data_IF_371420538154
#
_entry.id   IF_371420538154
#
_cell.length_a   1.000
_cell.length_b   1.000
_cell.length_c   1.000
_cell.angle_alpha   90.00
_cell.angle_beta   90.00
_cell.angle_gamma   90.00
#
_symmetry.space_group_name_H-M   'P 1'
#
loop_
_entity.id
_entity.type
_entity.pdbx_description
1 polymer ?
#
# COMPACT_ATOMS: atom_id res chain seq x y z
N UNK A 1 13.55 -23.28 3.82
CA UNK A 1 12.83 -22.52 4.20
C UNK A 1 13.49 -21.10 3.39
N UNK A 2 12.20 -20.79 3.33
CA UNK A 2 12.03 -19.13 2.57
C UNK A 2 12.90 -18.39 2.93
N UNK A 3 13.27 -17.74 2.92
CA UNK A 3 14.03 -16.48 3.84
C UNK A 3 13.61 -14.84 3.33
N UNK A 4 13.32 -14.07 4.53
CA UNK A 4 12.38 -12.28 3.93
C UNK A 4 12.65 -11.46 4.93
N UNK A 5 12.72 -10.46 4.59
CA UNK A 5 12.89 -9.20 5.60
C UNK A 5 11.72 -8.49 5.51
N UNK A 6 11.53 -7.55 6.48
CA UNK A 6 9.85 -7.40 6.73
C UNK A 6 9.86 -5.61 6.65
N UNK A 7 10.30 -4.66 5.84
CA UNK A 7 10.13 -3.05 6.74
C UNK A 7 8.82 -2.67 6.71
N UNK A 8 8.57 -2.49 8.14
CA UNK A 8 6.96 -2.11 9.01
C UNK A 8 6.76 -3.10 9.30
N UNK A 9 7.06 -3.62 10.00
CA UNK A 9 7.36 -5.33 11.20
C UNK A 9 6.06 -4.94 11.93
N UNK A 10 6.06 -3.76 12.65
CA UNK A 10 4.99 -3.20 13.63
C UNK A 10 3.87 -2.73 13.59
N UNK A 11 3.97 -2.97 12.14
CA UNK A 11 2.24 -1.83 11.58
C UNK A 11 1.77 -3.44 10.92
N UNK A 12 0.37 -3.06 11.12
CA UNK A 12 -0.66 -3.78 10.23
C UNK A 12 -0.31 -4.81 9.42
N UNK A 13 0.40 -4.47 8.31
CA UNK A 13 0.74 -5.68 7.47
C UNK A 13 1.83 -6.52 8.05
N UNK A 14 2.98 -5.89 8.90
CA UNK A 14 3.57 -6.80 9.11
C UNK A 14 3.57 -7.62 10.32
N UNK A 15 2.60 -7.11 11.25
CA UNK A 15 1.75 -8.02 12.42
C UNK A 15 1.60 -8.97 11.40
N UNK A 16 0.38 -8.86 10.78
CA UNK A 16 -0.16 -10.33 10.07
C UNK A 16 0.93 -11.05 8.89
N UNK A 17 1.76 -10.79 8.38
CA UNK A 17 2.78 -10.97 7.91
C UNK A 17 3.58 -12.19 8.84
N UNK A 18 3.98 -11.81 10.16
CA UNK A 18 4.62 -12.68 11.13
C UNK A 18 3.65 -13.55 11.68
N UNK A 19 1.95 -13.28 11.74
CA UNK A 19 1.47 -14.34 12.05
C UNK A 19 0.85 -15.33 11.30
N UNK A 20 1.07 -15.53 9.44
CA UNK A 20 1.47 -16.28 8.40
C UNK A 20 2.76 -16.65 8.89
N UNK A 21 3.66 -16.07 9.15
CA UNK A 21 4.96 -16.88 9.32
C UNK A 21 5.18 -17.96 10.40
N UNK A 22 4.44 -17.78 11.30
CA UNK A 22 4.54 -18.39 12.68
C UNK A 22 3.35 -19.42 12.24
N UNK A 23 2.26 -19.43 11.84
CA UNK A 23 1.02 -20.54 11.12
C UNK A 23 1.42 -21.54 10.05
N UNK A 24 2.30 -20.94 9.18
CA UNK A 24 3.57 -21.84 8.26
C UNK A 24 4.47 -22.92 8.91
N UNK A 25 5.46 -22.13 9.94
CA UNK A 25 6.75 -22.43 10.22
C UNK A 25 7.58 -23.22 9.40
N UNK A 26 7.75 -22.49 7.38
CA UNK A 26 8.77 -22.93 6.69
C UNK A 26 9.29 -21.41 6.24
N UNK A 27 8.85 -20.47 7.09
CA UNK A 27 9.72 -18.74 6.75
C UNK A 27 10.75 -18.69 8.05
N UNK A 28 11.75 -18.29 7.01
CA UNK A 28 12.89 -17.43 8.16
C UNK A 28 13.00 -16.02 8.60
N UNK A 29 12.33 -15.70 9.06
CA UNK A 29 12.94 -13.76 9.03
C UNK A 29 14.34 -13.49 9.33
N UNK A 30 15.03 -13.12 8.34
CA UNK A 30 16.49 -12.78 8.63
C UNK A 30 16.38 -11.06 9.01
N UNK A 31 15.79 -10.26 8.52
CA UNK A 31 15.35 -8.65 8.70
C UNK A 31 14.21 -8.34 9.14
N UNK A 32 14.25 -7.50 10.50
CA UNK A 32 12.66 -6.39 10.76
C UNK A 32 12.99 -5.19 10.29
N UNK A 33 12.45 -4.24 10.32
CA UNK A 33 12.27 -2.71 10.23
C UNK A 33 10.96 -2.17 11.06
N UNK A 34 11.48 -0.98 12.01
CA UNK A 34 9.99 -0.95 12.39
C UNK A 34 10.68 1.08 12.77
N UNK A 35 9.42 1.89 12.60
CA UNK A 35 9.58 3.40 12.67
C UNK A 35 9.62 3.51 14.45
N UNK A 36 9.02 3.76 15.44
CA UNK A 36 9.45 3.69 16.79
C UNK A 36 9.14 3.04 17.93
N UNK A 37 8.12 2.23 17.36
CA UNK A 37 7.23 0.81 18.23
C UNK A 37 8.54 -0.23 18.33
N UNK A 38 9.27 0.31 19.50
CA UNK A 38 9.96 -0.78 19.79
C UNK A 38 9.71 -1.93 20.78
N UNK A 39 8.86 -1.55 21.62
CA UNK A 39 8.13 -2.77 22.67
C UNK A 39 7.95 -3.81 21.84
N UNK A 40 6.95 -3.53 20.72
CA UNK A 40 6.55 -4.97 19.75
C UNK A 40 7.15 -5.49 19.02
N UNK A 41 8.72 -4.30 18.47
CA UNK A 41 9.61 -4.91 17.65
C UNK A 41 10.52 -5.63 18.72
N UNK A 42 10.66 -5.58 19.92
CA UNK A 42 11.59 -6.69 21.20
C UNK A 42 10.80 -7.63 21.36
N UNK A 43 9.76 -7.52 20.70
CA UNK A 43 8.56 -9.15 21.07
C UNK A 43 9.00 -9.83 19.82
N UNK A 44 8.86 -9.11 18.86
CA UNK A 44 9.63 -9.76 17.49
C UNK A 44 10.71 -10.60 17.33
N UNK A 45 11.92 -9.66 17.88
CA UNK A 45 13.25 -10.20 17.74
C UNK A 45 13.68 -11.25 18.67
N UNK A 46 13.11 -11.63 19.83
CA UNK A 46 12.71 -12.26 20.79
C UNK A 46 12.51 -13.90 19.92
N UNK A 47 11.24 -13.19 19.62
CA UNK A 47 10.39 -14.72 18.71
C UNK A 47 10.88 -15.09 17.19
N UNK A 48 11.45 -14.16 16.65
CA UNK A 48 11.53 -14.73 15.14
C UNK A 48 13.33 -14.63 14.78
N UNK A 49 14.04 -13.85 15.61
CA UNK A 49 15.70 -13.98 16.22
C UNK A 49 16.57 -13.44 14.73
N UNK A 50 15.93 -12.81 14.08
CA UNK A 50 16.63 -11.65 13.12
C UNK A 50 17.80 -11.56 13.60
N UNK A 51 18.86 -11.83 12.17
CA UNK A 51 20.12 -11.08 12.26
C UNK A 51 20.06 -9.57 12.23
N UNK A 52 19.38 -8.73 11.65
CA UNK A 52 19.92 -7.38 11.48
C UNK A 52 18.33 -6.79 11.41
N UNK A 53 18.33 -5.67 12.28
CA UNK A 53 17.31 -4.77 12.63
C UNK A 53 17.33 -3.39 12.39
N UNK A 54 15.85 -2.88 11.61
CA UNK A 54 16.71 -1.07 11.59
C UNK A 54 15.32 -0.51 12.25
N UNK A 55 15.62 0.48 12.88
CA UNK A 55 14.98 0.61 13.88
C UNK A 55 14.92 3.16 13.29
N UNK A 56 13.71 3.34 13.06
CA UNK A 56 13.89 4.89 11.59
C UNK A 56 14.30 5.46 12.87
N UNK A 57 13.59 5.21 14.05
CA UNK A 57 14.31 6.71 15.69
C UNK A 57 15.41 6.17 15.76
N UNK A 58 16.51 6.91 15.64
CA UNK A 58 17.72 7.02 16.43
C UNK A 58 17.83 6.70 17.70
N UNK A 59 16.91 7.72 18.65
CA UNK A 59 17.10 7.33 19.91
C UNK A 59 16.23 5.85 20.33
N UNK A 60 15.16 5.17 19.70
CA UNK A 60 14.30 4.45 19.84
C UNK A 60 15.28 3.39 19.34
N UNK A 61 16.44 3.65 18.40
CA UNK A 61 17.38 2.02 18.32
C UNK A 61 18.15 2.27 19.46
N UNK A 62 18.74 2.97 20.03
CA UNK A 62 19.74 3.60 21.26
C UNK A 62 18.97 2.62 22.52
N UNK A 63 17.43 2.95 22.83
CA UNK A 63 16.91 1.88 23.91
C UNK A 63 16.34 0.70 23.36
N UNK A 64 16.60 0.32 22.21
CA UNK A 64 15.95 -0.79 21.72
C UNK A 64 17.81 -1.96 21.92
N UNK A 65 18.90 -1.36 21.16
CA UNK A 65 19.90 -1.83 21.57
C UNK A 65 20.33 -1.89 23.29
N UNK A 66 19.79 -1.52 24.48
CA UNK A 66 20.09 -1.84 25.71
C UNK A 66 19.19 -2.79 26.21
N UNK A 67 17.96 -3.15 25.16
CA UNK A 67 16.61 -4.24 25.87
C UNK A 67 17.07 -5.30 25.13
N UNK A 68 18.17 -5.26 23.83
CA UNK A 68 18.43 -6.44 23.42
C UNK A 68 19.48 -7.15 23.56
N UNK A 69 20.22 -6.57 24.63
CA UNK A 69 21.71 -7.05 24.21
C UNK A 69 22.25 -8.06 24.74
N UNK A 70 21.56 -8.94 25.39
CA UNK A 70 21.24 -10.48 25.62
C UNK A 70 20.96 -11.33 24.06
N UNK A 71 20.63 -11.04 23.02
CA UNK A 71 20.63 -11.27 21.63
C UNK A 71 21.41 -11.03 21.02
N UNK A 72 22.00 -11.89 20.09
CA UNK A 72 22.73 -12.04 19.02
C UNK A 72 21.92 -11.07 17.60
N UNK A 73 21.87 -10.04 17.81
CA UNK A 73 21.45 -8.96 16.78
C UNK A 73 21.91 -7.63 16.28
N UNK A 74 21.84 -7.50 15.24
CA UNK A 74 21.89 -6.57 14.72
C UNK A 74 21.53 -5.15 14.80
N UNK A 75 21.82 -3.89 15.44
CA UNK A 75 20.61 -3.20 15.40
C UNK A 75 21.24 -1.76 14.24
N UNK A 76 20.41 -1.35 13.46
CA UNK A 76 21.07 0.00 12.37
C UNK A 76 19.67 0.84 12.57
N UNK A 77 19.70 1.84 11.87
CA UNK A 77 19.05 3.25 11.82
C UNK A 77 18.83 3.85 10.59
N UNK A 78 17.81 4.97 10.42
CA UNK A 78 17.57 5.97 9.24
C UNK A 78 17.56 4.65 7.87
N UNK A 79 17.69 5.88 6.58
CA UNK A 79 17.35 5.75 5.67
C UNK A 79 18.34 3.56 5.34
N UNK A 80 19.69 4.40 5.61
CA UNK A 80 21.15 3.42 5.57
C UNK A 80 20.55 1.90 6.09
N UNK A 81 20.15 1.78 7.37
CA UNK A 81 19.63 0.94 7.89
C UNK A 81 18.48 0.32 7.06
N UNK A 82 17.34 0.95 6.65
CA UNK A 82 16.45 0.60 5.96
C UNK A 82 16.89 -0.14 4.86
N UNK A 83 17.76 0.19 3.87
CA UNK A 83 18.52 0.03 2.55
C UNK A 83 19.25 -1.69 3.41
N UNK A 84 20.66 -1.34 4.16
CA UNK A 84 20.84 -2.62 4.85
C UNK A 84 19.77 -3.96 5.19
N UNK A 85 18.67 -3.80 5.35
CA UNK A 85 18.18 -4.73 5.61
C UNK A 85 17.19 -5.25 4.40
N UNK A 86 17.07 -4.33 3.32
CA UNK A 86 16.59 -4.92 2.20
C UNK A 86 17.89 -5.37 1.38
N UNK A 87 18.61 -5.02 1.43
CA UNK A 87 20.36 -5.80 0.43
C UNK A 87 20.58 -7.31 1.20
N UNK A 88 20.11 -7.61 2.06
CA UNK A 88 20.39 -8.92 2.96
C UNK A 88 20.86 -10.15 1.64
N UNK A 89 21.78 -10.05 1.82
CA UNK A 89 22.38 -11.19 1.10
C UNK A 89 21.54 -12.42 1.15
N UNK A 90 21.23 -13.00 2.02
CA UNK A 90 20.19 -14.24 1.97
C UNK A 90 18.95 -14.16 2.30
N UNK A 91 18.55 -12.85 2.04
CA UNK A 91 16.86 -12.75 1.73
C UNK A 91 16.51 -12.74 0.30
N UNK A 92 15.39 -13.73 -0.09
CA UNK A 92 14.70 -14.29 -0.85
C UNK A 92 13.44 -13.35 -1.44
N UNK A 93 12.86 -12.59 -0.56
CA UNK A 93 12.05 -11.74 -0.49
C UNK A 93 11.87 -10.78 0.45
N UNK A 94 11.98 -9.93 -0.21
CA UNK A 94 11.13 -8.08 0.30
C UNK A 94 10.13 -8.12 0.19
N UNK A 95 9.40 -7.50 2.09
CA UNK A 95 8.29 -7.47 2.33
C UNK A 95 7.97 -5.83 2.68
N UNK A 96 7.36 -4.70 2.14
CA UNK A 96 7.76 -3.50 2.18
C UNK A 96 5.90 -3.03 2.40
N UNK A 97 6.23 -2.73 3.52
CA UNK A 97 5.13 -2.51 4.64
C UNK A 97 5.12 -1.36 5.28
N UNK A 98 6.01 -0.42 5.11
CA UNK A 98 6.47 1.39 5.96
C UNK A 98 4.78 2.23 4.79
N UNK A 99 5.43 3.06 5.31
CA UNK A 99 4.00 3.97 4.98
C UNK A 99 4.85 5.07 4.05
N UNK A 100 3.68 5.33 2.94
CA UNK A 100 4.40 6.94 2.10
C UNK A 100 5.78 6.55 1.48
N UNK A 101 6.73 7.75 1.07
CA UNK A 101 7.81 7.39 0.50
C UNK A 101 8.53 6.86 0.65
N UNK A 102 8.64 6.82 2.12
CA UNK A 102 10.11 6.25 3.05
C UNK A 102 10.67 4.98 2.09
N UNK A 103 9.64 3.84 1.28
CA UNK A 103 9.78 2.74 0.86
C UNK A 103 10.59 3.00 -0.70
N UNK A 104 10.63 3.72 -1.38
CA UNK A 104 11.25 3.63 -2.32
C UNK A 104 12.62 3.58 -2.76
N UNK A 105 13.69 4.10 -2.19
CA UNK A 105 14.64 3.90 -1.85
C UNK A 105 15.23 2.23 -1.73
N UNK A 106 14.93 1.74 -0.68
CA UNK A 106 14.97 0.44 -0.58
C UNK A 106 14.51 -0.61 -1.05
N UNK A 107 12.85 -0.25 -1.72
CA UNK A 107 12.79 -1.66 -2.72
C UNK A 107 13.36 -1.02 -4.29
N UNK A 108 14.58 -0.11 -4.45
CA UNK A 108 15.06 0.21 -5.54
C UNK A 108 16.48 -0.75 -5.08
N UNK A 109 16.93 -0.26 -3.75
CA UNK A 109 18.18 -1.37 -3.69
C UNK A 109 17.83 -2.71 -3.36
N UNK A 110 16.44 -3.31 -3.11
CA UNK A 110 16.16 -4.47 -3.04
C UNK A 110 16.16 -5.24 -4.73
N UNK A 111 15.95 -4.54 -5.46
CA UNK A 111 15.36 -4.79 -6.88
C UNK A 111 16.61 -5.18 -7.69
N UNK A 112 17.75 -3.87 -7.41
CA UNK A 112 19.26 -4.01 -7.78
C UNK A 112 19.84 -5.20 -6.83
N UNK A 113 19.45 -5.84 -5.84
CA UNK A 113 20.08 -7.32 -5.26
C UNK A 113 19.45 -8.19 -5.65
N UNK A 114 18.55 -7.85 -6.46
CA UNK A 114 17.92 -9.56 -6.90
C UNK A 114 17.48 -10.01 -6.12
N UNK A 115 16.14 -9.07 -5.46
CA UNK A 115 14.97 -9.96 -4.26
C UNK A 115 13.53 -9.17 -4.94
N UNK A 116 13.08 -10.24 -4.82
CA UNK A 116 11.68 -10.70 -5.12
C UNK A 116 10.65 -9.42 -4.13
N UNK A 117 9.99 -8.22 -4.65
CA UNK A 117 9.31 -7.62 -3.67
C UNK A 117 7.75 -8.23 -3.62
N UNK A 118 7.65 -8.55 -1.93
CA UNK A 118 6.13 -8.36 -1.57
C UNK A 118 6.02 -6.70 -1.69
N UNK A 119 4.52 -6.33 -2.04
CA UNK A 119 4.56 -4.72 -1.98
C UNK A 119 3.32 -4.49 -1.23
N UNK A 120 3.41 -4.10 -0.47
CA UNK A 120 2.35 -3.50 0.40
C UNK A 120 2.07 -2.13 0.40
N UNK A 121 3.29 -1.24 0.04
CA UNK A 121 3.42 0.12 0.09
C UNK A 121 3.22 0.61 -1.48
N UNK A 122 2.03 0.66 -1.34
CA UNK A 122 1.40 1.25 -2.72
C UNK A 122 1.73 2.83 -3.44
N UNK A 123 2.16 3.78 -2.26
CA UNK A 123 3.10 4.74 -2.65
C UNK A 123 4.27 5.03 -3.46
N UNK A 124 5.02 3.47 -3.49
CA UNK A 124 6.08 3.26 -4.00
C UNK A 124 6.19 3.20 -5.63
N UNK A 125 4.70 2.58 -5.83
CA UNK A 125 4.29 2.65 -7.61
C UNK A 125 3.56 3.88 -7.91
N UNK A 126 3.23 4.14 -7.20
CA UNK A 126 1.97 5.83 -7.39
C UNK A 126 3.22 6.71 -8.09
N UNK A 127 3.74 6.52 -7.21
CA UNK A 127 5.57 7.55 -7.83
C UNK A 127 6.52 7.29 -8.47
N UNK A 128 6.66 6.28 -8.26
CA UNK A 128 8.24 5.68 -9.12
C UNK A 128 7.35 4.48 -10.13
N UNK A 129 6.57 3.99 -10.26
CA UNK A 129 6.21 3.16 -10.86
C UNK A 129 6.44 2.97 -12.05
N UNK A 130 7.29 4.33 -12.75
CA UNK A 130 7.99 4.15 -14.26
C UNK A 130 9.69 4.30 -13.99
N UNK A 131 9.71 3.47 -12.91
CA UNK A 131 11.73 3.25 -12.36
C UNK A 131 11.10 2.25 -12.16
N UNK A 132 10.37 1.69 -11.37
CA UNK A 132 10.42 0.56 -10.46
C UNK A 132 10.16 -0.58 -11.59
N UNK A 133 8.78 -0.41 -11.92
CA UNK A 133 8.44 -1.98 -13.20
C UNK A 133 9.33 -2.03 -14.34
N UNK A 134 10.17 -1.36 -14.64
CA UNK A 134 11.59 -1.18 -15.79
C UNK A 134 12.68 -2.25 -15.20
N UNK A 135 13.17 -1.77 -13.72
CA UNK A 135 13.86 -1.80 -13.00
C UNK A 135 13.72 -3.64 -12.71
N UNK A 136 13.08 -3.87 -12.09
CA UNK A 136 12.25 -4.97 -12.10
C UNK A 136 12.11 -5.80 -12.87
N UNK A 137 11.82 -5.57 -14.24
CA UNK A 137 11.84 -6.54 -15.50
C UNK A 137 13.43 -6.74 -15.80
N UNK A 138 14.23 -5.63 -15.82
CA UNK A 138 15.69 -5.66 -16.15
C UNK A 138 16.33 -6.60 -15.56
N UNK A 139 16.09 -6.57 -13.71
CA UNK A 139 16.93 -7.41 -12.71
C UNK A 139 16.12 -8.81 -12.75
N UNK A 140 14.91 -9.52 -13.63
CA UNK A 140 14.44 -10.56 -13.52
C UNK A 140 13.74 -10.92 -12.24
N UNK A 141 13.37 -10.14 -11.32
CA UNK A 141 12.86 -9.90 -9.98
C UNK A 141 11.17 -9.71 -10.55
N UNK A 142 10.31 -10.42 -9.38
CA UNK A 142 9.21 -10.08 -9.14
C UNK A 142 8.73 -9.21 -8.34
N UNK A 143 7.74 -8.24 -9.05
CA UNK A 143 6.75 -7.49 -7.84
C UNK A 143 5.15 -8.22 -7.77
N UNK A 144 5.45 -9.02 -6.01
CA UNK A 144 4.44 -9.44 -6.12
C UNK A 144 3.29 -8.65 -4.84
N UNK A 145 2.00 -8.42 -5.76
CA UNK A 145 1.09 -7.57 -4.48
C UNK A 145 0.73 -8.11 -3.24
N UNK A 146 0.23 -7.74 -2.13
CA UNK A 146 0.10 -7.59 -1.27
C UNK A 146 -1.26 -6.77 -0.47
N UNK A 147 -1.50 -5.65 -1.34
CA UNK A 147 -3.13 -4.71 -1.51
C UNK A 147 -3.68 -5.64 -1.83
N UNK A 148 -5.10 -6.01 -1.18
CA UNK A 148 -6.09 -6.72 -1.35
C UNK A 148 -6.64 -6.69 -2.94
N UNK A 149 -6.86 -5.88 -3.61
CA UNK A 149 -7.49 -5.20 -4.77
C UNK A 149 -6.52 -5.92 -5.79
N UNK A 150 -4.86 -5.38 -5.90
CA UNK A 150 -4.38 -6.25 -6.64
C UNK A 150 -3.82 -7.37 -6.67
N UNK A 151 -3.49 -7.89 -5.61
CA UNK A 151 -3.26 -9.63 -5.02
C UNK A 151 -4.80 -10.20 -5.84
N UNK A 152 -6.08 -9.49 -6.11
CA UNK A 152 -7.07 -10.05 -6.36
C UNK A 152 -7.35 -10.04 -7.84
N UNK A 153 -6.47 -8.95 -8.65
CA UNK A 153 -6.17 -8.81 -10.03
C UNK A 153 -5.32 -9.72 -10.68
N UNK A 154 -4.10 -9.88 -9.60
CA UNK A 154 -3.12 -10.94 -10.25
C UNK A 154 -3.33 -11.93 -10.07
N UNK A 155 -4.37 -12.33 -8.98
CA UNK A 155 -4.94 -14.02 -8.98
C UNK A 155 -6.03 -13.90 -10.15
N UNK A 156 -6.71 -13.24 -10.36
CA UNK A 156 -7.46 -13.36 -11.52
C UNK A 156 -6.23 -13.80 -12.86
N UNK A 157 -5.61 -12.77 -12.78
CA UNK A 157 -4.77 -13.24 -14.09
C UNK A 157 -3.93 -14.58 -14.38
N UNK A 158 -3.80 -15.23 -13.36
CA UNK A 158 -3.05 -16.39 -13.80
C UNK A 158 -4.09 -17.54 -14.51
N UNK A 159 -2.94 -18.20 -15.15
CA UNK A 159 -3.15 -19.07 -16.57
C UNK A 159 -3.91 -17.86 -17.73
N UNK A 160 -4.25 -16.73 -17.43
CA UNK A 160 -4.60 -15.79 -18.22
C UNK A 160 -3.67 -14.64 -19.03
N UNK A 161 -1.89 -14.56 -18.80
CA UNK A 161 -1.27 -13.97 -18.73
C UNK A 161 -1.31 -13.68 -20.45
N UNK A 162 -1.12 -14.36 -21.48
CA UNK A 162 -1.31 -14.48 -22.66
C UNK A 162 -2.49 -13.46 -23.31
N UNK A 163 -3.79 -13.37 -22.02
CA UNK A 163 -4.99 -12.84 -23.07
C UNK A 163 -5.03 -11.22 -22.57
N UNK A 164 -5.43 -10.29 -23.77
CA UNK A 164 -5.57 -8.98 -23.70
C UNK A 164 -6.82 -8.83 -22.43
N UNK A 165 -6.21 -7.87 -21.44
CA UNK A 165 -7.15 -7.20 -21.00
C UNK A 165 -7.84 -6.22 -21.39
N UNK A 166 -9.34 -6.44 -21.51
CA UNK A 166 -10.05 -4.84 -21.79
C UNK A 166 -10.38 -4.21 -20.64
N UNK A 167 -11.07 -4.80 -19.34
CA UNK A 167 -10.42 -3.27 -18.30
C UNK A 167 -10.05 -4.24 -17.01
N UNK A 168 -9.93 -3.72 -16.08
CA UNK A 168 -9.87 -3.73 -14.78
C UNK A 168 -11.29 -3.07 -13.99
N UNK A 169 -11.94 -4.37 -13.18
CA UNK A 169 -12.87 -3.87 -12.38
C UNK A 169 -12.07 -3.58 -10.81
N UNK A 170 -11.63 -2.55 -10.26
CA UNK A 170 -10.97 -1.73 -9.08
C UNK A 170 -12.57 -2.05 -8.21
N UNK A 171 -12.57 -2.69 -7.51
CA UNK A 171 -13.41 -2.98 -6.19
C UNK A 171 -13.07 -1.42 -4.91
N UNK A 172 -14.37 -1.69 -4.17
CA UNK A 172 -14.08 -0.53 -3.55
C UNK A 172 -15.31 -0.67 -2.30
N UNK A 173 -15.23 -0.63 -1.16
CA UNK A 173 -16.23 -0.78 -0.03
C UNK A 173 -16.99 0.77 -0.25
N UNK A 174 -16.65 1.70 -0.61
CA UNK A 174 -17.32 3.21 -0.79
C UNK A 174 -16.89 3.76 0.66
N UNK A 175 -16.34 3.17 1.54
CA UNK A 175 -15.36 4.07 2.82
C UNK A 175 -16.56 4.21 3.79
N UNK A 176 -16.49 5.09 5.10
CA UNK A 176 -17.78 5.10 5.66
C UNK A 176 -19.02 6.26 5.58
N UNK A 177 -18.21 7.15 4.93
CA UNK A 177 -19.62 8.33 3.91
C UNK A 177 -20.31 8.12 2.70
N UNK A 178 -19.91 6.36 2.31
CA UNK A 178 -21.11 6.08 1.34
C UNK A 178 -22.72 6.65 1.26
N UNK A 179 -22.72 7.25 0.56
CA UNK A 179 -24.05 7.38 0.42
C UNK A 179 -24.52 9.18 0.83
N UNK A 180 -23.46 9.50 1.52
CA UNK A 180 -23.59 11.18 1.81
C UNK A 180 -23.24 12.08 0.40
N UNK A 181 -23.84 13.34 0.58
CA UNK A 181 -23.18 14.07 -0.10
C UNK A 181 -22.45 15.22 0.55
N UNK A 182 -21.82 15.91 0.05
CA UNK A 182 -20.98 17.45 0.57
C UNK A 182 -21.15 17.98 1.40
N UNK A 183 -22.51 18.54 1.63
CA UNK A 183 -23.42 18.84 2.42
C UNK A 183 -23.29 18.45 3.96
N UNK A 184 -23.15 16.72 3.93
CA UNK A 184 -23.35 15.84 4.45
C UNK A 184 -22.06 16.07 5.37
N UNK A 185 -20.63 16.57 4.74
CA UNK A 185 -19.70 16.25 5.28
C UNK A 185 -18.98 17.59 5.84
N UNK A 186 -19.40 18.87 5.71
CA UNK A 186 -19.38 19.84 6.46
C UNK A 186 -18.25 19.74 7.99
N UNK A 187 -19.35 18.71 8.50
CA UNK A 187 -19.00 18.62 9.80
C UNK A 187 -17.93 17.28 10.51
N UNK A 188 -17.50 16.86 9.75
CA UNK A 188 -17.13 15.54 10.20
C UNK A 188 -15.99 16.07 10.28
N UNK A 189 -15.73 14.52 11.59
CA UNK A 189 -14.92 14.50 12.63
C UNK A 189 -13.88 13.66 12.40
N UNK A 190 -12.79 13.47 12.88
CA UNK A 190 -11.35 12.17 12.93
C UNK A 190 -12.40 11.16 13.25
N UNK A 191 -12.83 10.80 14.49
CA UNK A 191 -13.82 10.12 14.91
C UNK A 191 -14.52 9.15 13.87
N UNK A 192 -15.12 10.03 12.98
CA UNK A 192 -16.07 9.55 12.27
C UNK A 192 -15.54 8.85 10.82
N UNK A 193 -14.25 9.74 10.47
CA UNK A 193 -13.89 9.01 9.43
C UNK A 193 -12.80 8.20 9.52
N UNK A 194 -12.45 8.37 10.79
CA UNK A 194 -12.13 6.33 11.40
C UNK A 194 -12.94 5.16 11.78
N UNK A 195 -14.52 5.41 11.33
CA UNK A 195 -14.85 4.22 11.43
C UNK A 195 -15.69 3.57 10.24
N UNK A 196 -14.09 2.77 9.17
CA UNK A 196 -14.46 1.68 8.48
C UNK A 196 -15.81 0.53 8.63
N UNK A 197 -16.49 0.36 7.65
CA UNK A 197 -17.80 -0.32 7.42
C UNK A 197 -17.06 -1.97 8.23
N UNK A 198 -16.00 -2.26 7.42
CA UNK A 198 -15.57 -3.35 7.27
C UNK A 198 -14.20 -3.81 7.48
N UNK A 199 -13.01 -3.21 7.35
CA UNK A 199 -11.91 -3.11 7.43
C UNK A 199 -11.26 -2.57 8.72
N UNK A 200 -10.39 -3.58 9.80
CA UNK A 200 -9.47 -3.14 11.14
C UNK A 200 -8.31 -2.51 10.11
N UNK A 201 -7.80 -1.04 9.70
CA UNK A 201 -6.68 -0.75 9.32
C UNK A 201 -5.66 0.41 10.25
N UNK A 202 -4.98 0.93 9.41
CA UNK A 202 -4.21 2.11 10.03
C UNK A 202 -5.44 3.07 9.84
N UNK A 203 -4.43 4.30 10.43
CA UNK A 203 -5.32 5.21 10.84
C UNK A 203 -5.38 6.04 9.09
N UNK A 204 -4.33 6.26 8.82
CA UNK A 204 -3.77 7.12 7.70
C UNK A 204 -5.18 6.56 6.26
N UNK A 205 -4.35 5.26 6.16
CA UNK A 205 -5.71 4.64 5.11
C UNK A 205 -6.95 4.85 5.71
N UNK A 206 -7.37 4.59 6.74
CA UNK A 206 -8.54 4.45 7.01
C UNK A 206 -9.36 6.13 6.66
N UNK A 207 -8.65 7.10 6.57
CA UNK A 207 -8.96 8.60 5.97
C UNK A 207 -8.95 8.75 4.46
N UNK A 208 -7.86 7.52 3.85
CA UNK A 208 -7.89 7.68 2.58
C UNK A 208 -8.63 7.14 1.90
N UNK A 209 -9.28 6.08 2.85
CA UNK A 209 -10.98 5.11 2.49
C UNK A 209 -12.06 6.27 2.42
N UNK A 210 -11.92 7.42 3.49
CA UNK A 210 -12.95 7.60 3.64
C UNK A 210 -13.20 8.82 2.73
N UNK A 211 -12.25 9.57 1.94
CA UNK A 211 -12.39 10.43 0.44
C UNK A 211 -12.05 9.87 -0.43
N UNK A 212 -11.99 8.17 -0.67
CA UNK A 212 -12.03 7.99 -1.61
C UNK A 212 -10.18 7.72 -2.50
N UNK A 213 -9.43 8.55 -1.66
CA UNK A 213 -8.03 9.01 -2.27
C UNK A 213 -7.19 7.60 -2.40
N UNK A 214 -7.50 6.60 -1.22
CA UNK A 214 -6.83 5.21 -1.08
C UNK A 214 -6.83 4.32 -2.81
N UNK A 215 -8.62 4.47 -2.77
CA UNK A 215 -8.98 3.71 -4.21
C UNK A 215 -8.00 4.52 -5.84
N UNK A 216 -8.26 5.99 -5.48
CA UNK A 216 -7.44 6.79 -6.14
C UNK A 216 -6.02 6.25 -6.51
N UNK A 217 -5.29 5.89 -5.38
CA UNK A 217 -3.68 5.70 -5.48
C UNK A 217 -3.77 4.02 -6.37
N UNK A 218 -4.87 3.43 -5.76
CA UNK A 218 -4.33 1.66 -6.02
C UNK A 218 -4.89 1.81 -7.67
N UNK A 219 -6.06 2.97 -7.85
CA UNK A 219 -5.74 3.21 -9.81
C UNK A 219 -4.82 3.44 -10.07
N UNK A 220 -4.02 4.32 -10.29
CA UNK A 220 -2.64 4.15 -10.45
C UNK A 220 -1.80 3.18 -10.33
N UNK A 221 -1.38 2.79 -8.84
CA UNK A 221 -0.41 1.69 -9.02
C UNK A 221 -1.23 0.16 -9.92
N UNK A 222 -2.80 0.23 -10.05
CA UNK A 222 -2.74 -1.04 -10.82
C UNK A 222 -2.04 -0.53 -12.46
N UNK A 223 -2.17 0.51 -13.19
CA UNK A 223 -1.57 0.86 -14.44
C UNK A 223 0.14 0.10 -14.41
N UNK A 224 0.40 0.76 -13.40
CA UNK A 224 2.00 -0.33 -13.13
C UNK A 224 1.97 -1.62 -13.44
N UNK A 225 1.58 -2.20 -11.76
CA UNK A 225 1.58 -2.86 -12.04
C UNK A 225 0.99 -4.37 -12.94
N UNK A 226 -0.25 -4.26 -13.48
CA UNK A 226 -0.92 -4.70 -14.74
C UNK A 226 -0.42 -3.99 -16.29
N UNK A 227 0.47 -2.80 -16.50
CA UNK A 227 0.41 -2.69 -17.83
C UNK A 227 -0.52 -1.98 -18.85
N UNK A 228 -1.41 -1.31 -17.80
CA UNK A 228 -3.04 -0.97 -18.43
C UNK A 228 -2.59 0.16 -18.52
N UNK A 229 -3.62 1.44 -19.76
CA UNK A 229 -4.23 2.65 -19.21
C UNK A 229 -5.17 2.78 -18.33
N UNK A 230 -4.63 4.33 -17.66
CA UNK A 230 -5.53 4.76 -16.51
C UNK A 230 -7.15 4.45 -17.03
N UNK A 231 -7.39 4.65 -17.76
CA UNK A 231 -8.78 4.75 -18.16
C UNK A 231 -9.68 3.28 -18.99
N UNK A 232 -8.85 2.08 -18.50
CA UNK A 232 -9.20 1.05 -18.16
C UNK A 232 -9.17 -0.02 -16.90
N UNK A 233 -8.88 1.49 -15.75
CA UNK A 233 -8.97 1.05 -14.66
C UNK A 233 -10.66 1.74 -14.12
N UNK A 234 -11.41 0.99 -14.15
CA UNK A 234 -12.71 1.02 -13.98
C UNK A 234 -13.34 0.44 -12.38
N UNK A 235 -13.41 1.83 -11.39
CA UNK A 235 -13.61 1.21 -9.65
C UNK A 235 -15.55 1.14 -9.75
N UNK A 236 -15.66 0.01 -9.24
CA UNK A 236 -17.26 -0.41 -8.68
C UNK A 236 -17.18 -0.30 -6.99
N UNK A 237 -18.28 0.36 -6.63
CA UNK A 237 -18.58 -0.09 -4.92
C UNK A 237 -18.88 -1.45 -4.84
N UNK A 238 -18.40 -1.63 -4.11
CA UNK A 238 -18.92 -3.36 -3.97
C UNK A 238 -19.20 -3.43 -2.49
N UNK A 239 -20.21 -2.95 -1.33
CA UNK A 239 -20.47 -2.61 -0.12
C UNK A 239 -20.08 -3.80 0.94
N UNK A 240 -20.41 -5.08 0.39
CA UNK A 240 -19.89 -5.89 1.36
C UNK A 240 -18.79 -6.49 1.26
N UNK A 241 -17.28 -5.83 0.44
CA UNK A 241 -15.89 -6.27 0.65
C UNK A 241 -15.86 -7.47 0.57
N UNK A 242 -16.59 -8.41 -0.40
CA UNK A 242 -16.20 -9.51 -0.55
C UNK A 242 -15.58 -10.18 -2.13
N UNK A 243 -15.83 -9.33 -2.79
CA UNK A 243 -15.40 -8.94 -4.13
C UNK A 243 -13.95 -8.24 -4.11
N UNK A 244 -12.56 -8.66 -4.14
CA UNK A 244 -11.57 -7.90 -3.53
C UNK A 244 -11.07 -7.18 -5.09
N UNK A 245 -11.54 -7.83 -6.28
CA UNK A 245 -11.47 -7.00 -7.85
C UNK A 245 -11.79 -8.04 -8.68
N UNK A 246 -11.84 -7.70 -10.08
CA UNK A 246 -12.19 -8.42 -11.44
C UNK A 246 -11.05 -7.90 -12.01
N UNK A 247 -11.06 -8.96 -13.14
CA UNK A 247 -10.37 -8.49 -14.94
C UNK A 247 -11.80 -8.89 -15.65
N UNK A 248 -11.96 -8.24 -16.15
CA UNK A 248 -12.50 -8.39 -17.97
C UNK A 248 -11.77 -8.50 -19.13
N UNK A 249 -12.02 -9.37 -19.67
CA UNK A 249 -10.89 -10.00 -21.05
C UNK A 249 -11.79 -9.52 -22.32
N UNK A 250 -10.67 -9.27 -23.01
CA UNK A 250 -11.91 -9.06 -24.56
C UNK A 250 -13.02 -9.71 -25.39
N UNK A 251 -13.01 -11.05 -24.42
CA UNK A 251 -14.36 -11.84 -25.11
C UNK A 251 -15.54 -11.33 -23.98
N UNK A 252 -15.43 -10.78 -23.26
CA UNK A 252 -16.53 -10.34 -22.02
C UNK A 252 -16.31 -11.11 -20.84
N UNK A 253 -15.58 -11.85 -21.09
CA UNK A 253 -15.50 -12.78 -20.07
C UNK A 253 -15.03 -12.15 -18.04
N UNK A 254 -15.31 -12.08 -17.37
CA UNK A 254 -15.07 -11.64 -15.99
C UNK A 254 -14.45 -12.21 -15.24
N UNK A 255 -13.09 -12.49 -14.58
CA UNK A 255 -12.54 -13.42 -13.55
C UNK A 255 -12.46 -12.81 -12.36
N UNK A 256 -12.83 -12.62 -11.22
CA UNK A 256 -13.02 -12.45 -10.01
C UNK A 256 -12.36 -13.26 -8.75
N UNK A 257 -11.66 -12.66 -8.06
CA UNK A 257 -11.15 -13.12 -6.85
C UNK A 257 -12.27 -12.83 -5.66
N UNK A 258 -12.74 -13.90 -4.64
CA UNK A 258 -13.51 -13.62 -3.11
C UNK A 258 -12.80 -14.16 -2.54
N UNK A 259 -13.43 -13.00 -1.28
CA UNK A 259 -13.18 -13.76 0.17
C UNK A 259 -13.43 -13.02 1.07
N UNK A 260 -13.31 -13.09 2.41
CA UNK A 260 -13.33 -12.45 3.51
C UNK A 260 -12.28 -11.68 3.76
N UNK A 261 -12.52 -10.33 4.09
CA UNK A 261 -11.81 -9.40 4.29
C UNK A 261 -10.75 -9.52 5.13
N UNK A 262 -9.99 -10.11 4.58
CA UNK A 262 -8.71 -10.36 5.83
C UNK A 262 -7.13 -10.57 4.57
N UNK A 263 -6.33 -9.38 5.33
CA UNK A 263 -4.83 -8.97 4.72
C UNK A 263 -4.08 -10.39 4.71
N UNK A 264 -4.17 -11.27 5.55
CA UNK A 264 -3.12 -12.58 5.31
C UNK A 264 -3.55 -13.38 4.38
N UNK A 265 -4.79 -13.43 3.63
CA UNK A 265 -4.83 -14.19 2.41
C UNK A 265 -4.03 -13.17 1.35
N UNK A 266 -4.01 -11.72 0.75
CA UNK A 266 -2.93 -11.59 0.06
C UNK A 266 -1.26 -11.68 0.34
N UNK A 267 -1.13 -11.61 1.78
CA UNK A 267 0.02 -11.33 2.06
C UNK A 267 0.74 -13.05 1.98
N UNK A 268 -0.08 -14.42 2.35
CA UNK A 268 0.66 -15.47 2.49
C UNK A 268 0.71 -15.79 0.66
N UNK A 269 -0.38 -15.08 -0.29
CA UNK A 269 -0.38 -15.88 -1.65
C UNK A 269 0.98 -15.10 -2.08
N UNK A 270 1.83 -13.66 -1.57
CA UNK A 270 2.88 -13.23 -2.48
C UNK A 270 3.58 -13.39 -1.70
N UNK A 271 3.70 -14.33 -0.64
CA UNK A 271 5.08 -15.18 0.16
C UNK A 271 4.98 -16.33 -0.35
N UNK A 272 4.32 -17.24 -1.01
CA UNK A 272 4.38 -18.68 -1.13
C UNK A 272 3.99 -18.61 -3.29
N UNK A 273 4.13 -17.71 -3.46
CA UNK A 273 4.01 -17.36 -5.45
C UNK A 273 4.36 -18.67 -5.91
N UNK A 274 3.99 -19.32 -6.87
CA UNK A 274 2.54 -19.43 -7.23
C UNK A 274 1.61 -20.35 -6.56
N UNK A 275 2.55 -20.94 -5.69
CA UNK A 275 1.67 -22.09 -4.73
C UNK A 275 0.64 -21.48 -3.81
N UNK A 276 -0.21 -21.89 -3.29
CA UNK A 276 -1.78 -22.06 -2.67
C UNK A 276 -1.30 -22.71 -1.23
N UNK A 277 -0.80 -22.17 -0.07
CA UNK A 277 -1.38 -22.58 1.15
C UNK A 277 -2.34 -22.64 2.07
N UNK A 278 -2.81 -23.87 2.90
CA UNK A 278 -3.94 -23.67 3.94
C UNK A 278 -3.76 -22.61 4.65
N UNK A 279 -4.76 -21.32 4.87
CA UNK A 279 -4.91 -20.02 5.91
C UNK A 279 -5.86 -20.95 6.65
N UNK A 280 -5.98 -20.70 7.84
CA UNK A 280 -6.93 -20.46 9.27
C UNK A 280 -7.48 -19.52 8.61
N UNK A 281 -9.02 -19.83 9.62
CA UNK A 281 -10.09 -18.44 9.37
C UNK A 281 -11.26 -18.82 8.55
N UNK A 282 -11.88 -17.80 8.75
CA UNK A 282 -13.54 -18.18 7.80
C UNK A 282 -13.68 -18.01 6.71
N UNK A 283 -14.57 -19.10 6.55
CA UNK A 283 -14.48 -19.38 4.55
C UNK A 283 -15.95 -18.82 4.23
N UNK A 284 -16.17 -18.35 2.88
CA UNK A 284 -17.44 -17.15 2.86
C UNK A 284 -18.65 -17.89 2.73
N UNK A 285 -19.58 -17.99 3.28
CA UNK A 285 -20.87 -19.02 3.30
C UNK A 285 -21.71 -17.90 1.83
N UNK A 286 -22.00 -19.04 0.57
CA UNK A 286 -22.62 -18.05 -0.19
C UNK A 286 -23.80 -18.37 -0.06
N UNK A 287 -24.54 -19.24 0.76
CA UNK A 287 -26.22 -18.91 1.24
C UNK A 287 -26.49 -18.41 2.31
N UNK A 288 -25.23 -17.54 3.51
CA UNK A 288 -26.02 -16.64 4.29
C UNK A 288 -25.84 -15.21 3.63
N UNK A 289 -24.63 -15.12 2.70
CA UNK A 289 -24.51 -14.15 2.07
C UNK A 289 -25.64 -13.27 1.22
N UNK A 290 -26.16 -14.02 0.41
CA UNK A 290 -27.38 -14.84 -0.35
C UNK A 290 -26.92 -13.59 -1.75
N UNK A 291 -26.83 -11.93 -0.97
CA UNK A 291 -26.48 -11.14 -2.35
C UNK A 291 -25.49 -10.25 -2.67
N UNK A 292 -24.65 -10.06 -3.46
CA UNK A 292 -23.84 -8.98 -3.68
C UNK A 292 -24.44 -7.96 -4.46
N UNK A 293 -24.07 -6.63 -4.23
CA UNK A 293 -24.86 -5.39 -4.38
C UNK A 293 -23.24 -4.57 -5.16
N UNK A 294 -23.40 -3.50 -6.47
CA UNK A 294 -22.74 -3.37 -7.13
C UNK A 294 -23.26 -1.38 -7.14
N UNK A 295 -22.10 -0.95 -7.07
CA UNK A 295 -22.55 0.74 -7.14
C UNK A 295 -21.36 1.65 -7.97
N UNK A 296 -21.88 2.87 -8.96
CA UNK A 296 -21.28 3.43 -9.28
C UNK A 296 -20.49 4.37 -8.44
N UNK A 297 -19.32 4.76 -8.50
CA UNK A 297 -17.92 5.87 -7.38
C UNK A 297 -19.25 7.14 -7.66
N UNK A 298 -19.61 7.64 -6.27
CA UNK A 298 -19.76 9.63 -6.36
C UNK A 298 -18.37 10.20 -6.38
N UNK A 299 -17.86 10.51 -7.72
CA UNK A 299 -16.48 11.25 -8.02
C UNK A 299 -16.98 12.43 -7.73
N UNK A 300 -18.36 13.14 -7.67
CA UNK A 300 -18.66 14.70 -7.24
C UNK A 300 -18.36 14.88 -5.63
N UNK A 301 -19.10 13.98 -5.43
CA UNK A 301 -18.99 13.97 -3.74
C UNK A 301 -17.40 13.92 -3.29
N UNK A 302 -17.23 12.65 -3.87
CA UNK A 302 -15.83 12.52 -3.57
C UNK A 302 -14.71 12.39 -4.09
N UNK A 303 -14.02 13.31 -4.86
CA UNK A 303 -13.45 14.07 -5.82
C UNK A 303 -12.22 13.58 -5.74
N UNK A 304 -11.69 13.59 -4.49
CA UNK A 304 -10.10 12.81 -4.35
C UNK A 304 -9.80 11.96 -5.25
N UNK A 305 -11.17 10.57 -6.07
CA UNK A 305 -10.79 9.79 -7.07
C UNK A 305 -10.72 10.22 -8.25
N UNK A 306 -11.43 11.80 -8.73
CA UNK A 306 -11.56 12.37 -9.81
C UNK A 306 -9.76 12.70 -10.27
N UNK A 307 -9.17 13.18 -8.58
CA UNK A 307 -8.24 14.15 -8.93
C UNK A 307 -7.05 12.77 -9.10
N UNK A 308 -7.16 11.69 -8.72
CA UNK A 308 -6.16 10.43 -8.82
C UNK A 308 -6.34 9.97 -10.36
N UNK A 309 -7.63 9.93 -10.94
CA UNK A 309 -7.48 9.71 -12.21
C UNK A 309 -6.79 10.78 -13.20
N UNK A 310 -6.75 12.41 -13.12
CA UNK A 310 -6.20 13.07 -13.08
C UNK A 310 -5.26 12.80 -13.09
N UNK A 311 -4.32 13.12 -11.99
CA UNK A 311 -2.89 12.79 -11.60
C UNK A 311 -2.36 11.64 -12.20
N UNK A 312 -2.88 10.52 -12.49
CA UNK A 312 -2.62 9.13 -13.26
C UNK A 312 -2.45 9.18 -14.80
N UNK A 313 -3.59 9.93 -15.30
CA UNK A 313 -3.65 10.45 -17.27
C UNK A 313 -1.94 11.32 -17.09
N UNK A 314 -2.65 12.48 -16.39
CA UNK A 314 -1.36 13.45 -16.75
C UNK A 314 0.50 12.33 -16.60
N UNK A 315 0.47 12.01 -15.85
CA UNK A 315 2.07 11.20 -15.28
C UNK A 315 2.86 12.11 -14.81
N UNK A 316 3.73 11.62 -15.04
CA UNK A 316 5.33 12.18 -14.78
C UNK A 316 5.20 12.59 -13.22
N UNK A 317 5.84 13.73 -12.75
CA UNK A 317 6.04 14.14 -11.12
C UNK A 317 4.26 14.35 -10.63
N UNK A 318 3.22 14.33 -11.22
CA UNK A 318 2.14 14.69 -10.62
C UNK A 318 1.53 13.65 -9.80
N UNK A 319 1.24 12.12 -9.60
CA UNK A 319 1.36 11.34 -8.96
C UNK A 319 2.05 11.87 -7.67
N UNK A 320 2.90 12.10 -7.85
CA UNK A 320 3.89 12.62 -6.48
C UNK A 320 3.13 13.57 -5.96
N UNK A 321 2.73 14.76 -6.38
CA UNK A 321 2.45 15.89 -5.33
C UNK A 321 0.77 15.08 -5.05
N UNK A 322 0.01 14.87 -5.73
CA UNK A 322 -1.15 13.91 -5.66
C UNK A 322 -0.70 13.30 -4.10
N UNK A 323 -0.34 12.45 -4.22
CA UNK A 323 0.15 11.40 -2.80
C UNK A 323 0.87 12.29 -1.73
N UNK A 324 1.90 13.04 -1.98
CA UNK A 324 2.54 13.79 -0.92
C UNK A 324 2.03 15.23 -0.31
N UNK A 325 0.96 15.76 -0.93
CA UNK A 325 -0.62 16.28 -0.27
C UNK A 325 -1.32 15.62 0.46
N UNK A 326 -1.63 14.88 -0.04
CA UNK A 326 -2.97 13.80 0.82
C UNK A 326 -2.35 13.18 1.70
N UNK A 327 -0.17 12.79 2.03
CA UNK A 327 -0.33 12.46 3.37
C UNK A 327 -0.25 13.78 4.12
N UNK A 328 0.49 14.76 3.74
CA UNK A 328 0.13 15.87 5.13
C UNK A 328 -1.07 16.19 4.92
N UNK A 329 -2.25 16.12 3.95
CA UNK A 329 -3.33 16.98 4.65
C UNK A 329 -3.78 15.88 5.19
N UNK A 330 -3.87 14.72 5.02
CA UNK A 330 -4.61 13.66 5.91
C UNK A 330 -3.74 13.89 7.61
N UNK A 331 -2.50 14.01 7.52
CA UNK A 331 -1.74 14.46 8.62
C UNK A 331 -2.82 15.52 9.57
N UNK A 332 -2.55 16.57 9.15
CA UNK A 332 -3.54 17.86 9.32
C UNK A 332 -4.73 17.48 9.98
N UNK A 333 -4.92 16.79 8.94
CA UNK A 333 -6.95 16.44 9.75
C UNK A 333 -6.76 15.21 11.17
N UNK A 334 -6.06 14.74 11.14
CA UNK A 334 -5.90 13.63 12.01
C UNK A 334 -5.26 14.12 13.52
N UNK A 335 -4.38 15.87 13.38
CA UNK A 335 -4.18 16.22 14.41
C UNK A 335 -5.53 17.72 14.53
N UNK A 336 -6.21 17.56 14.14
CA UNK A 336 -7.40 18.44 14.05
C UNK A 336 -7.24 20.05 13.40
N UNK A 337 -5.85 19.83 12.39
CA UNK A 337 -5.77 21.43 12.46
C UNK A 337 -6.38 22.31 10.60
N UNK A 338 -7.14 20.76 10.59
CA UNK A 338 -8.01 21.43 9.06
C UNK A 338 -9.23 20.14 9.25
N UNK A 339 -10.45 21.18 8.49
CA UNK A 339 -11.16 20.44 8.69
C UNK A 339 -11.30 19.09 7.15
N UNK A 340 -12.39 18.03 7.14
CA UNK A 340 -12.43 17.29 6.20
C UNK A 340 -12.38 17.51 4.91
N UNK A 341 -13.02 17.97 4.38
CA UNK A 341 -13.20 18.95 3.07
C UNK A 341 -11.67 19.41 2.56
N UNK A 342 -11.10 19.78 3.81
CA UNK A 342 -10.06 21.10 3.02
C UNK A 342 -8.44 19.77 2.94
N UNK A 343 -8.75 18.26 3.25
CA UNK A 343 -7.96 17.42 2.58
C UNK A 343 -7.99 17.70 0.91
N UNK A 344 -9.09 17.34 0.44
CA UNK A 344 -9.41 17.12 -1.24
C UNK A 344 -8.82 18.93 -1.65
N UNK A 345 -9.40 19.72 -0.87
CA UNK A 345 -9.09 20.67 -1.70
C UNK A 345 -7.87 21.56 -1.61
N UNK A 346 -6.63 20.96 -0.69
CA UNK A 346 -5.04 21.05 -0.55
C UNK A 346 -4.26 20.22 -1.42
N UNK A 347 -5.17 18.96 -1.89
CA UNK A 347 -4.20 18.03 -2.92
C UNK A 347 -4.95 18.58 -4.00
N UNK A 348 -6.09 19.52 -4.56
CA UNK A 348 -6.13 20.26 -5.84
C UNK A 348 -5.15 21.14 -6.17
N UNK A 349 -5.29 21.81 -4.73
CA UNK A 349 -4.57 22.95 -5.13
C UNK A 349 -2.95 22.61 -5.19
N UNK A 350 -2.32 21.85 -4.48
CA UNK A 350 -1.11 21.44 -5.12
C UNK A 350 -1.11 20.58 -6.62
N UNK A 351 -1.90 20.11 -6.65
CA UNK A 351 -1.72 19.33 -8.24
C UNK A 351 -1.82 20.73 -9.34
N UNK A 352 -3.22 21.98 -9.12
CA UNK A 352 -2.81 22.92 -10.09
C UNK A 352 -2.06 23.38 -9.98
N UNK A 353 -0.71 23.78 -9.06
CA UNK A 353 0.16 24.87 -9.12
C UNK A 353 1.85 23.88 -9.42
N UNK A 354 1.66 22.86 -9.62
CA UNK A 354 2.54 22.49 -9.91
C UNK A 354 2.75 22.30 -11.49
N UNK A 355 4.21 22.53 -11.34
CA UNK A 355 5.18 22.20 -12.82
C UNK A 355 5.57 20.55 -12.98
N UNK A 356 4.63 20.12 -13.70
CA UNK A 356 4.81 18.42 -14.14
C UNK A 356 6.31 18.23 -14.99
N UNK A 357 6.98 17.50 -14.35
CA UNK A 357 8.20 16.94 -14.83
C UNK A 357 7.40 15.80 -15.68
N UNK A 358 7.87 15.01 -16.71
CA UNK A 358 7.07 14.11 -17.67
C UNK A 358 8.06 12.99 -17.25
N UNK A 359 9.06 12.71 -16.89
CA UNK A 359 10.07 11.51 -16.80
C UNK A 359 10.87 12.04 -15.69
N UNK A 360 10.50 12.40 -14.05
CA UNK A 360 10.98 12.49 -13.21
C UNK A 360 12.40 11.64 -12.61
N UNK A 361 13.59 11.85 -12.38
CA UNK A 361 14.10 10.93 -11.98
C UNK A 361 14.25 10.41 -10.03
N UNK A 362 14.57 9.62 -9.36
CA UNK A 362 14.51 9.13 -8.04
C UNK A 362 14.39 10.50 -6.93
N UNK A 363 15.45 11.56 -7.35
CA UNK A 363 15.97 12.67 -6.60
C UNK A 363 14.70 14.01 -7.11
N UNK A 364 13.98 13.73 -7.94
CA UNK A 364 13.40 15.06 -8.73
C UNK A 364 12.19 14.07 -7.82
N UNK A 365 11.80 13.16 -7.75
CA UNK A 365 10.45 12.69 -6.82
C UNK A 365 10.95 12.67 -5.81
N UNK A 366 12.02 12.50 -4.87
CA UNK A 366 11.85 12.96 -3.59
C UNK A 366 12.09 14.82 -3.40
N UNK A 367 12.26 15.21 -4.25
CA UNK A 367 12.60 16.81 -4.49
C UNK A 367 10.86 17.08 -4.57
N UNK A 368 10.12 16.47 -5.54
CA UNK A 368 8.85 17.19 -5.56
C UNK A 368 7.93 16.77 -3.98
N UNK A 369 8.33 15.97 -3.38
CA UNK A 369 7.67 15.45 -2.08
C UNK A 369 7.86 16.59 -1.48
N UNK A 370 9.20 16.70 -0.98
CA UNK A 370 9.90 18.48 -0.34
C UNK A 370 9.16 19.53 -0.23
N UNK A 371 9.21 19.76 -1.93
CA UNK A 371 8.41 21.18 -2.13
C UNK A 371 7.11 21.50 -1.83
N UNK A 372 6.37 20.35 -2.49
CA UNK A 372 4.66 19.94 -2.03
C UNK A 372 4.61 20.02 -0.50
N UNK A 373 5.68 19.57 0.44
CA UNK A 373 5.39 19.87 1.93
C UNK A 373 5.71 21.39 2.46
N UNK A 374 6.28 21.54 1.69
CA UNK A 374 7.37 22.69 1.85
C UNK A 374 5.77 24.02 1.50
N UNK A 375 5.44 23.72 0.70
CA UNK A 375 4.08 24.42 0.28
C UNK A 375 2.71 24.98 1.11
N UNK A 376 2.43 23.19 1.11
CA UNK A 376 1.32 23.16 2.13
C UNK A 376 1.56 23.89 3.48
N UNK A 377 3.06 23.63 3.85
CA UNK A 377 3.53 24.32 5.44
C UNK A 377 3.32 25.95 5.23
N UNK A 378 3.71 26.62 4.17
CA UNK A 378 3.68 27.79 3.85
C UNK A 378 2.10 28.62 3.74
N UNK A 379 1.13 28.09 3.80
CA UNK A 379 -0.32 28.17 3.78
C UNK A 379 -0.38 28.61 5.02
N UNK A 380 -0.50 28.45 6.26
CA UNK A 380 -0.38 29.16 7.48
C UNK A 380 0.24 30.03 7.72
#
# INVERSE_FOLDING_TARGET
MKKIAILGSTGSIGTQTLEVVRENGDIEVLGLAAGSNISLLEEQIREFQPKLVAVWDEKKAAELKIKVQDLDVKIVTGMDGLIEVSVMEEVEILLTAVVGMIGIRPTVEAIKAGKDIALANKETLVTAGHIIMPLAKEMGVSILPVDSEHSAIFQSLQGNKMNSIHKILLTASGGPFRGKKQEDLLNIQVEDALKHPNWAMGRKITIDSSTMVNKGLEVIEATWLFGVEVDKVQVVVQPQSVIHSMVEYEDGAIIAQLGTPDMKLPIQYALYYPKRRYLPGDRLDFWRMGKLDFEKPDMDTFYGLALAYEAGRTGGSLPTVFNAANEMAVGQFLNREIKYLEIIEIIEDCMRAHKNIENPTLDQILETEAETYARIKSRR
#
